data_IF_063097527021
#
_entry.id   IF_063097527021
#
_cell.length_a   1.000
_cell.length_b   1.000
_cell.length_c   1.000
_cell.angle_alpha   90.00
_cell.angle_beta   90.00
_cell.angle_gamma   90.00
#
_symmetry.space_group_name_H-M   'P 1'
#
loop_
_entity.id
_entity.type
_entity.pdbx_description
1 polymer ?
#
# COMPACT_ATOMS: atom_id res chain seq x y z
N UNK A 1 12.89 26.33 -23.64
CA UNK A 1 12.32 25.19 -22.50
C UNK A 1 11.37 26.66 -21.62
N UNK A 2 9.89 26.27 -21.39
CA UNK A 2 8.93 26.63 -20.24
C UNK A 2 9.49 26.23 -18.90
N UNK A 3 9.61 27.80 -17.86
CA UNK A 3 9.58 27.38 -16.74
C UNK A 3 9.51 25.85 -15.96
N UNK A 4 8.56 25.69 -16.12
CA UNK A 4 7.95 24.11 -15.82
C UNK A 4 8.88 23.02 -16.08
N UNK A 5 9.72 22.90 -17.19
CA UNK A 5 10.66 21.97 -17.85
C UNK A 5 11.86 21.78 -17.43
N UNK A 6 12.36 23.19 -16.85
CA UNK A 6 13.42 23.01 -15.94
C UNK A 6 12.79 22.77 -14.98
N UNK A 7 12.21 22.84 -14.67
CA UNK A 7 11.85 22.65 -12.81
C UNK A 7 11.52 20.99 -13.08
N UNK A 8 10.86 20.51 -13.55
CA UNK A 8 10.71 19.14 -13.34
C UNK A 8 12.44 18.15 -13.79
N UNK A 9 13.05 18.56 -14.83
CA UNK A 9 14.38 18.34 -15.20
C UNK A 9 15.23 18.52 -14.17
N UNK A 10 15.25 19.57 -13.14
CA UNK A 10 16.29 19.53 -12.32
C UNK A 10 15.54 18.69 -10.49
N UNK A 11 14.03 18.24 -10.60
CA UNK A 11 13.70 17.55 -9.55
C UNK A 11 14.07 16.25 -10.21
N UNK A 12 14.59 15.59 -11.11
CA UNK A 12 15.01 14.11 -11.63
C UNK A 12 16.50 14.18 -11.04
N UNK A 13 17.02 14.80 -10.62
CA UNK A 13 18.44 15.06 -9.78
C UNK A 13 18.31 14.88 -8.09
N UNK A 14 17.24 15.19 -8.02
CA UNK A 14 17.34 15.41 -6.40
C UNK A 14 15.66 14.57 -5.86
N UNK A 15 15.53 13.69 -6.80
CA UNK A 15 14.35 12.15 -6.55
C UNK A 15 14.48 12.32 -5.07
N UNK A 16 15.30 11.79 -4.52
CA UNK A 16 15.75 10.89 -3.39
C UNK A 16 15.97 12.15 -2.27
N UNK A 17 15.56 13.54 -2.46
CA UNK A 17 15.55 14.49 -1.19
C UNK A 17 14.02 15.03 -0.90
N UNK A 18 13.94 14.57 0.31
CA UNK A 18 12.32 14.71 1.09
C UNK A 18 12.03 16.61 0.96
N UNK A 19 13.09 17.41 1.22
CA UNK A 19 12.62 18.80 1.09
C UNK A 19 12.50 18.98 -0.02
N UNK A 20 13.20 18.72 -0.97
CA UNK A 20 13.21 18.74 -2.23
C UNK A 20 11.69 18.77 -2.54
N UNK A 21 11.11 17.49 -2.70
CA UNK A 21 10.23 16.93 -2.79
C UNK A 21 9.34 17.69 -1.98
N UNK A 22 9.00 17.84 -1.02
CA UNK A 22 8.02 19.07 -0.08
C UNK A 22 7.60 20.28 -0.96
N UNK A 23 8.93 20.79 -1.46
CA UNK A 23 9.03 21.95 -1.75
C UNK A 23 8.43 21.95 -3.37
N UNK A 24 8.75 21.16 -4.32
CA UNK A 24 8.35 21.02 -5.16
C UNK A 24 6.60 20.42 -5.36
N UNK A 25 6.05 20.20 -4.19
CA UNK A 25 4.70 19.32 -4.15
C UNK A 25 3.95 20.91 -4.00
N UNK A 26 4.72 21.62 -3.53
CA UNK A 26 4.18 23.06 -2.66
C UNK A 26 4.16 23.72 -4.25
N UNK A 27 4.94 23.97 -4.84
CA UNK A 27 5.02 24.49 -5.98
C UNK A 27 4.17 24.34 -7.34
N UNK A 28 3.76 22.94 -7.08
CA UNK A 28 3.18 22.11 -8.19
C UNK A 28 1.50 22.55 -7.88
N UNK A 29 1.23 22.51 -6.68
CA UNK A 29 -0.20 22.40 -6.43
C UNK A 29 -0.57 24.54 -5.94
N UNK A 30 0.16 25.10 -6.23
CA UNK A 30 0.08 26.40 -6.25
C UNK A 30 -0.25 26.66 -7.24
N UNK A 31 0.23 26.28 -8.34
CA UNK A 31 0.69 26.71 -10.02
C UNK A 31 -0.33 25.48 -11.14
N UNK A 32 -1.44 24.77 -10.41
CA UNK A 32 -1.59 24.07 -10.95
C UNK A 32 -2.54 23.85 -12.20
N UNK A 33 -2.83 25.18 -12.28
CA UNK A 33 -3.34 25.37 -13.83
C UNK A 33 -2.62 25.56 -14.93
N UNK A 34 -1.07 26.15 -14.23
CA UNK A 34 -0.10 26.58 -15.54
C UNK A 34 0.51 24.84 -15.73
N UNK A 35 0.63 24.17 -14.74
CA UNK A 35 1.14 22.47 -14.92
C UNK A 35 0.02 21.91 -15.59
N UNK A 36 -0.85 22.12 -15.71
CA UNK A 36 -2.18 21.90 -16.17
C UNK A 36 -2.19 22.12 -17.75
N UNK A 37 -1.64 23.69 -18.25
CA UNK A 37 -1.66 24.00 -19.50
C UNK A 37 -0.55 23.09 -20.55
N UNK A 38 0.72 22.89 -19.16
CA UNK A 38 1.62 22.10 -20.14
C UNK A 38 1.16 20.89 -20.21
N UNK A 39 -0.27 20.45 -19.79
CA UNK A 39 -0.79 18.37 -19.96
C UNK A 39 -0.79 18.13 -21.35
N UNK A 40 -0.84 19.29 -22.27
CA UNK A 40 -0.27 18.56 -23.57
C UNK A 40 1.26 18.06 -23.96
N UNK A 41 2.28 18.56 -23.10
CA UNK A 41 3.40 17.74 -22.95
C UNK A 41 4.22 17.56 -21.91
N UNK A 42 3.52 16.28 -21.40
CA UNK A 42 4.15 15.38 -20.46
C UNK A 42 4.28 15.57 -18.69
N UNK A 43 3.93 16.61 -18.46
CA UNK A 43 4.37 17.18 -16.77
C UNK A 43 3.48 16.02 -15.96
N UNK A 44 2.75 16.03 -15.80
CA UNK A 44 1.82 15.28 -14.65
C UNK A 44 2.17 13.63 -15.11
N UNK A 45 2.61 13.35 -15.85
CA UNK A 45 2.78 11.57 -16.42
C UNK A 45 4.13 11.45 -16.36
N UNK A 46 5.32 12.45 -16.42
CA UNK A 46 6.65 12.43 -16.36
C UNK A 46 6.93 12.35 -14.49
N UNK A 47 6.00 13.17 -13.81
CA UNK A 47 5.75 13.46 -12.49
C UNK A 47 5.06 12.05 -11.79
N UNK A 48 4.12 11.47 -12.44
CA UNK A 48 3.71 10.35 -12.24
C UNK A 48 4.55 8.86 -12.73
N UNK A 49 5.57 9.09 -13.38
CA UNK A 49 6.67 8.20 -14.28
C UNK A 49 7.54 8.01 -12.32
N UNK A 50 7.59 9.05 -12.56
CA UNK A 50 9.01 9.59 -11.36
C UNK A 50 9.01 9.37 -10.20
N UNK A 51 7.31 9.03 -10.00
CA UNK A 51 6.49 8.58 -8.33
C UNK A 51 6.13 7.03 -8.51
N UNK A 52 6.21 6.41 -9.32
CA UNK A 52 4.88 5.44 -9.83
C UNK A 52 6.18 4.24 -9.10
N UNK A 53 7.65 3.89 -9.00
CA UNK A 53 7.89 2.98 -7.97
C UNK A 53 7.32 3.24 -6.66
N UNK A 54 7.47 4.49 -5.90
CA UNK A 54 7.13 4.40 -4.78
C UNK A 54 5.71 4.54 -4.30
N UNK A 55 4.56 4.51 -5.34
CA UNK A 55 3.45 4.17 -5.23
C UNK A 55 2.96 2.78 -5.79
N UNK A 56 3.46 2.34 -6.29
CA UNK A 56 3.37 0.75 -6.45
C UNK A 56 4.09 -0.06 -5.39
N UNK A 57 5.18 0.24 -4.92
CA UNK A 57 5.63 0.29 -3.71
C UNK A 57 4.66 0.49 -2.44
N UNK A 58 4.04 1.42 -2.18
CA UNK A 58 3.17 1.76 -1.17
C UNK A 58 1.75 0.57 -1.50
N UNK A 59 0.99 0.63 -2.24
CA UNK A 59 0.09 -0.39 -3.19
C UNK A 59 0.33 -1.74 -2.66
N UNK A 60 1.60 -2.28 -2.94
CA UNK A 60 1.96 -3.07 -2.39
C UNK A 60 1.92 -3.73 -0.87
N UNK A 61 2.93 -2.74 -0.25
CA UNK A 61 2.91 -2.62 1.23
C UNK A 61 1.03 -2.54 1.84
N UNK A 62 0.29 -2.33 1.40
CA UNK A 62 -1.19 -1.81 1.81
C UNK A 62 -2.12 -3.12 1.36
N UNK A 63 -1.47 -3.82 0.29
CA UNK A 63 -2.04 -4.87 0.01
C UNK A 63 -1.69 -5.91 0.66
N UNK A 64 -0.44 -6.56 1.30
CA UNK A 64 0.28 -7.32 2.08
C UNK A 64 -0.37 -7.09 3.51
N UNK A 65 -0.65 -5.56 4.05
CA UNK A 65 -0.90 -4.93 5.25
C UNK A 65 -2.39 -5.45 5.44
N UNK A 66 -3.37 -5.60 3.41
CA UNK A 66 -4.85 -5.86 4.15
C UNK A 66 -4.95 -7.51 4.28
N UNK A 67 -4.04 -8.25 3.69
CA UNK A 67 -3.97 -9.52 3.71
C UNK A 67 -3.85 -10.25 5.06
N UNK A 68 -3.04 -9.50 5.93
CA UNK A 68 -2.91 -9.88 7.33
C UNK A 68 -3.49 -9.52 8.46
N UNK A 69 -4.62 -8.24 8.29
CA UNK A 69 -5.74 -7.55 8.69
C UNK A 69 -6.77 -8.94 8.43
N UNK A 70 -6.74 -9.55 7.23
CA UNK A 70 -8.32 -10.19 7.13
C UNK A 70 -7.92 -11.86 7.39
N UNK A 71 -6.52 -12.03 7.83
CA UNK A 71 -5.98 -13.27 8.13
C UNK A 71 -6.38 -13.39 9.91
N UNK A 72 -6.12 -12.13 10.70
CA UNK A 72 -6.35 -11.69 11.74
C UNK A 72 -7.84 -11.91 12.08
N UNK A 73 -8.66 -11.13 11.45
CA UNK A 73 -9.96 -11.23 11.59
C UNK A 73 -10.40 -12.55 11.56
N UNK A 74 -10.00 -13.62 10.52
CA UNK A 74 -10.36 -14.78 10.09
C UNK A 74 -10.29 -16.11 11.26
N UNK A 75 -8.91 -15.70 11.75
CA UNK A 75 -8.53 -16.23 13.39
C UNK A 75 -9.61 -16.16 14.61
N UNK A 76 -9.63 -14.91 14.69
CA UNK A 76 -10.25 -14.20 15.74
C UNK A 76 -11.56 -14.82 15.92
N UNK A 77 -12.12 -15.11 14.25
CA UNK A 77 -13.58 -15.29 14.60
C UNK A 77 -13.71 -16.58 14.30
N UNK A 78 -12.98 -17.20 13.99
CA UNK A 78 -12.59 -18.73 14.14
C UNK A 78 -12.87 -19.05 15.49
N UNK A 79 -11.85 -18.86 16.37
CA UNK A 79 -11.62 -18.75 17.50
C UNK A 79 -12.03 -18.31 18.82
N UNK A 80 -13.38 -17.22 18.35
CA UNK A 80 -14.68 -17.13 19.12
C UNK A 80 -15.17 -17.98 18.69
N UNK A 81 -15.63 -18.58 17.60
CA UNK A 81 -16.80 -19.03 17.26
C UNK A 81 -16.81 -20.70 18.01
N UNK A 82 -15.23 -21.05 18.07
CA UNK A 82 -14.76 -22.21 18.74
C UNK A 82 -15.25 -21.85 20.47
N UNK A 83 -14.32 -21.23 21.03
CA UNK A 83 -14.92 -20.66 22.62
C UNK A 83 -16.65 -20.21 22.92
N UNK A 84 -17.17 -19.65 22.03
CA UNK A 84 -18.39 -19.50 22.68
C UNK A 84 -19.77 -20.79 22.37
N UNK A 85 -19.29 -20.89 21.64
CA UNK A 85 -20.17 -22.82 21.00
C UNK A 85 -19.33 -24.24 21.19
N UNK A 86 -18.60 -23.58 22.05
CA UNK A 86 -17.62 -24.94 22.34
C UNK A 86 -17.41 -26.03 21.43
N UNK A 87 -17.47 -25.72 20.45
CA UNK A 87 -17.14 -26.28 19.46
C UNK A 87 -15.75 -26.72 18.44
N UNK A 88 -15.09 -27.90 18.19
CA UNK A 88 -13.80 -28.15 17.13
C UNK A 88 -14.03 -27.05 16.17
N UNK A 89 -12.37 -27.26 16.05
CA UNK A 89 -12.31 -26.41 15.31
C UNK A 89 -12.44 -26.55 13.95
N UNK A 90 -13.05 -27.76 13.26
CA UNK A 90 -13.54 -27.91 11.70
C UNK A 90 -14.88 -27.55 12.30
N UNK A 91 -15.62 -28.01 12.98
CA UNK A 91 -17.31 -26.92 13.24
C UNK A 91 -16.81 -26.03 12.87
N UNK A 92 -16.45 -25.25 13.91
CA UNK A 92 -16.38 -23.85 13.75
C UNK A 92 -15.86 -22.88 12.12
N UNK A 93 -15.08 -23.54 11.36
CA UNK A 93 -14.39 -23.35 10.48
C UNK A 93 -15.88 -23.51 9.05
N UNK A 94 -16.14 -24.55 9.36
CA UNK A 94 -17.55 -25.05 8.48
C UNK A 94 -18.42 -23.90 8.76
N UNK A 95 -18.72 -23.74 9.78
CA UNK A 95 -19.82 -23.09 10.69
C UNK A 95 -19.60 -21.37 10.12
N UNK A 96 -18.51 -20.89 9.57
CA UNK A 96 -18.20 -20.10 9.26
C UNK A 96 -17.91 -19.54 7.99
N UNK A 97 -17.77 -20.90 7.15
CA UNK A 97 -17.90 -21.03 5.56
C UNK A 97 -16.64 -21.21 5.17
N UNK A 98 -15.73 -21.09 6.22
CA UNK A 98 -13.85 -21.68 5.88
C UNK A 98 -13.78 -22.81 6.22
N UNK A 99 -12.52 -23.06 5.37
CA UNK A 99 -11.80 -24.42 5.38
C UNK A 99 -10.48 -24.42 6.45
N UNK A 100 -9.94 -25.66 6.63
CA UNK A 100 -9.12 -25.86 8.43
C UNK A 100 -8.07 -25.31 7.14
N UNK A 101 -7.59 -25.62 6.01
CA UNK A 101 -6.53 -24.81 4.93
C UNK A 101 -6.48 -23.24 5.10
N UNK A 102 -7.13 -22.87 4.59
CA UNK A 102 -7.45 -21.36 4.61
C UNK A 102 -6.97 -21.06 6.23
N UNK A 103 -8.02 -21.67 7.56
CA UNK A 103 -7.75 -21.02 9.28
C UNK A 103 -5.76 -21.35 9.19
N UNK A 104 -5.26 -22.17 9.11
CA UNK A 104 -4.06 -22.73 8.81
C UNK A 104 -2.83 -22.01 8.17
N UNK A 105 -3.54 -21.77 6.73
CA UNK A 105 -2.67 -20.41 6.13
C UNK A 105 -2.37 -19.27 6.99
N UNK A 106 -3.97 -18.81 7.02
CA UNK A 106 -3.58 -17.51 8.03
C UNK A 106 -2.69 -17.50 9.11
N UNK A 107 -2.80 -18.82 10.17
CA UNK A 107 -1.76 -18.37 10.93
C UNK A 107 -0.58 -18.67 10.85
N UNK A 108 -0.56 -19.21 9.53
CA UNK A 108 0.97 -19.15 8.90
C UNK A 108 1.50 -17.80 8.86
N UNK A 109 0.82 -17.43 7.93
CA UNK A 109 1.29 -16.20 7.43
C UNK A 109 1.41 -15.15 8.17
N UNK A 110 0.65 -14.96 9.32
CA UNK A 110 0.68 -14.39 10.77
C UNK A 110 2.57 -14.70 11.77
N UNK A 111 2.82 -15.73 11.40
CA UNK A 111 3.93 -16.33 11.79
C UNK A 111 5.22 -16.38 11.47
N UNK A 112 4.91 -16.02 10.30
CA UNK A 112 6.05 -15.75 9.79
C UNK A 112 6.61 -14.10 9.20
N UNK A 113 5.67 -13.45 9.44
CA UNK A 113 6.08 -11.77 10.12
C UNK A 113 6.69 -11.47 10.79
N UNK A 114 6.63 -12.37 12.13
CA UNK A 114 7.36 -12.38 13.58
C UNK A 114 9.03 -12.88 13.76
N UNK A 115 9.41 -13.32 12.58
CA UNK A 115 10.59 -13.49 12.48
C UNK A 115 11.71 -12.84 11.39
N UNK A 116 11.02 -11.64 11.16
CA UNK A 116 11.54 -11.02 10.15
C UNK A 116 12.16 -9.61 11.00
N UNK A 117 11.93 -9.62 12.11
CA UNK A 117 12.54 -8.45 13.21
C UNK A 117 13.35 -9.12 13.94
N UNK A 118 13.87 -10.33 14.21
CA UNK A 118 15.06 -10.56 14.83
C UNK A 118 16.13 -10.22 14.18
#
# INVERSE_FOLDING_TARGET
MAEAEILIKEYENHKNNKLYESVMDLIVRANKSKFQEVKSMCVCDALKELMKDELDAKREEGLEEGKKEQAAMLIKIVESAMRNFHVDLETACRGIGTTLEEYNGAKQMLAETHNEIA
#
